data_IF_541064798724
#
_entry.id   IF_541064798724
#
_cell.length_a   1.000
_cell.length_b   1.000
_cell.length_c   1.000
_cell.angle_alpha   90.00
_cell.angle_beta   90.00
_cell.angle_gamma   90.00
#
_symmetry.space_group_name_H-M   'P 1'
#
loop_
_entity.id
_entity.type
_entity.pdbx_description
1 polymer ?
#
# COMPACT_ATOMS: atom_id res chain seq x y z
N UNK A 1 1.12 -29.56 21.88
CA UNK A 1 0.54 -28.10 21.35
C UNK A 1 -0.50 -27.94 22.02
N UNK A 2 0.56 -26.72 22.68
CA UNK A 2 -1.07 -26.10 24.07
C UNK A 2 -1.58 -25.28 22.88
N UNK A 3 -2.82 -25.24 22.36
CA UNK A 3 -3.60 -25.00 21.73
C UNK A 3 -4.46 -23.91 22.94
N UNK A 4 -5.19 -22.91 22.15
CA UNK A 4 -5.85 -22.07 23.42
C UNK A 4 -6.66 -22.86 24.13
N UNK A 5 -6.27 -22.95 25.98
CA UNK A 5 -6.89 -24.16 26.87
C UNK A 5 -7.98 -23.41 27.68
N UNK A 6 -9.17 -23.77 27.58
CA UNK A 6 -10.26 -23.34 27.88
C UNK A 6 -9.90 -23.21 29.74
N UNK A 7 -8.54 -23.64 30.05
CA UNK A 7 -8.49 -23.99 31.77
C UNK A 7 -7.75 -22.75 32.23
N UNK A 8 -6.76 -22.38 31.15
CA UNK A 8 -6.14 -21.35 31.15
C UNK A 8 -6.36 -19.74 31.39
N UNK A 9 -6.50 -19.34 31.70
CA UNK A 9 -7.11 -18.11 32.53
C UNK A 9 -6.03 -16.85 31.64
N UNK A 10 -4.92 -16.91 31.64
CA UNK A 10 -3.99 -15.72 30.87
C UNK A 10 -3.99 -16.06 29.31
N UNK A 11 -4.75 -15.72 28.46
CA UNK A 11 -4.42 -15.57 26.77
C UNK A 11 -2.71 -14.87 26.76
N UNK A 12 -2.47 -14.64 27.03
CA UNK A 12 -0.46 -14.32 26.77
C UNK A 12 0.38 -15.56 26.75
N UNK A 13 0.11 -16.30 27.34
CA UNK A 13 0.65 -17.62 26.54
C UNK A 13 0.00 -18.78 25.55
N UNK A 14 -0.93 -17.95 24.99
CA UNK A 14 -1.47 -18.71 24.01
C UNK A 14 -0.41 -18.53 22.63
N UNK A 15 -0.31 -19.28 21.98
CA UNK A 15 0.31 -19.15 20.56
C UNK A 15 -0.51 -18.51 19.69
N UNK A 16 0.16 -17.77 18.73
CA UNK A 16 -0.89 -16.26 17.90
C UNK A 16 -1.73 -15.62 18.38
N UNK A 17 -1.05 -15.24 19.75
CA UNK A 17 -1.68 -13.93 20.69
C UNK A 17 -0.35 -13.21 21.40
N UNK A 18 -0.40 -12.41 21.19
CA UNK A 18 0.58 -11.20 21.93
C UNK A 18 -0.21 -10.18 22.96
N UNK A 19 0.46 -10.10 24.05
CA UNK A 19 0.10 -9.31 25.28
C UNK A 19 1.28 -7.59 24.91
N UNK A 20 0.67 -6.56 25.52
CA UNK A 20 2.17 -5.68 26.29
C UNK A 20 1.84 -6.15 28.11
N UNK A 21 3.24 -5.33 28.39
CA UNK A 21 3.51 -5.47 29.82
C UNK A 21 2.69 -5.59 30.81
N UNK A 22 1.12 -5.38 30.03
CA UNK A 22 0.09 -5.29 31.10
C UNK A 22 -0.52 -5.99 31.03
N UNK A 23 -0.14 -7.44 30.30
CA UNK A 23 -0.94 -8.71 30.33
C UNK A 23 -2.23 -8.14 29.37
N UNK A 24 -2.33 -7.05 28.51
CA UNK A 24 -3.36 -7.14 28.25
C UNK A 24 -3.19 -7.36 26.36
N UNK A 25 -4.10 -8.49 25.74
CA UNK A 25 -3.89 -8.51 24.39
C UNK A 25 -3.70 -7.18 22.83
N UNK A 26 -2.50 -7.81 22.33
CA UNK A 26 -2.27 -5.94 21.41
C UNK A 26 -2.27 -6.82 19.84
N UNK A 27 -2.13 -7.99 20.48
CA UNK A 27 -2.18 -8.57 18.60
C UNK A 27 -2.44 -10.00 18.54
N UNK A 28 -4.03 -10.22 17.70
CA UNK A 28 -4.09 -11.46 17.48
C UNK A 28 -3.80 -11.99 16.12
N UNK A 29 -2.87 -12.67 15.64
CA UNK A 29 -2.59 -12.99 14.28
C UNK A 29 -2.43 -14.66 13.91
N UNK A 30 -3.48 -14.84 13.68
CA UNK A 30 -4.02 -16.40 12.95
C UNK A 30 -4.06 -16.64 10.84
N UNK A 31 -3.55 -15.91 10.48
CA UNK A 31 -3.18 -15.36 9.09
C UNK A 31 -3.14 -17.28 8.66
N UNK A 32 -3.79 -17.68 7.42
CA UNK A 32 -3.43 -18.70 6.79
C UNK A 32 -3.94 -20.14 7.70
N UNK A 33 -4.80 -20.12 8.61
CA UNK A 33 -4.49 -21.31 9.72
C UNK A 33 -5.96 -21.95 9.33
N UNK A 34 -6.44 -21.94 8.19
CA UNK A 34 -7.48 -23.06 7.65
C UNK A 34 -8.91 -22.82 8.72
N UNK A 35 -8.99 -21.59 9.37
CA UNK A 35 -10.00 -21.46 10.41
C UNK A 35 -11.33 -21.33 9.63
N UNK A 36 -12.69 -21.72 9.90
CA UNK A 36 -13.40 -21.81 9.69
C UNK A 36 -14.77 -21.34 11.23
N UNK A 37 -15.76 -20.97 10.60
CA UNK A 37 -17.00 -20.76 11.52
C UNK A 37 -16.94 -19.45 11.27
N UNK A 38 -17.28 -18.47 12.73
CA UNK A 38 -17.73 -17.04 12.76
C UNK A 38 -16.87 -15.66 13.86
N UNK A 39 -17.20 -14.69 13.10
CA UNK A 39 -16.62 -13.55 14.17
C UNK A 39 -17.44 -13.49 15.31
N UNK A 40 -16.73 -13.36 16.81
CA UNK A 40 -17.83 -13.16 17.77
C UNK A 40 -17.56 -11.92 18.32
N UNK A 41 -18.84 -11.50 18.97
CA UNK A 41 -18.95 -10.43 19.12
C UNK A 41 -17.78 -9.56 21.16
N UNK A 42 -18.14 -11.05 21.63
CA UNK A 42 -16.74 -10.80 22.62
C UNK A 42 -15.31 -10.45 21.74
N UNK A 43 -14.81 -10.42 20.68
CA UNK A 43 -13.57 -9.74 20.08
C UNK A 43 -13.41 -8.31 20.59
N UNK A 44 -14.79 -7.57 20.51
CA UNK A 44 -14.98 -5.99 20.35
C UNK A 44 -14.85 -5.70 22.60
N UNK A 45 -14.47 -6.65 23.38
CA UNK A 45 -13.87 -6.65 24.26
C UNK A 45 -12.45 -6.81 24.61
N UNK A 46 -11.57 -6.92 23.41
CA UNK A 46 -10.16 -6.65 23.86
C UNK A 46 -9.52 -5.39 23.66
N UNK A 47 -9.82 -4.29 24.41
CA UNK A 47 -9.57 -2.75 24.16
C UNK A 47 -8.59 -2.39 24.02
N UNK A 48 -7.47 -2.78 24.10
CA UNK A 48 -6.37 -2.86 23.97
C UNK A 48 -5.62 -3.53 22.43
N UNK A 49 -6.47 -3.96 21.91
CA UNK A 49 -5.99 -4.98 20.81
C UNK A 49 -5.46 -3.82 19.50
N UNK A 50 -4.66 -3.92 19.03
CA UNK A 50 -3.75 -3.11 17.62
C UNK A 50 -3.85 -3.67 16.72
N UNK A 51 -3.91 -4.85 16.52
CA UNK A 51 -3.70 -5.76 15.25
C UNK A 51 -4.29 -7.11 15.07
N UNK A 52 -5.66 -7.21 14.57
CA UNK A 52 -6.40 -8.45 14.47
C UNK A 52 -5.93 -8.52 12.88
N UNK A 53 -5.27 -10.13 12.42
CA UNK A 53 -4.89 -10.43 11.37
C UNK A 53 -5.29 -11.68 11.62
N UNK A 54 -6.68 -11.70 10.62
CA UNK A 54 -7.10 -12.90 10.41
C UNK A 54 -7.36 -13.37 9.00
N UNK A 55 -6.96 -12.90 8.19
CA UNK A 55 -6.91 -13.41 6.02
C UNK A 55 -6.15 -14.69 6.23
N UNK A 56 -6.71 -14.70 4.77
CA UNK A 56 -6.49 -16.28 4.66
C UNK A 56 -6.99 -17.07 5.05
N UNK A 57 -8.48 -17.51 5.13
CA UNK A 57 -8.99 -18.19 5.99
C UNK A 57 -10.62 -18.78 5.28
N UNK A 58 -11.24 -19.41 6.19
CA UNK A 58 -12.94 -19.76 5.80
C UNK A 58 -13.65 -19.21 6.30
N UNK A 59 -13.40 -18.25 7.32
CA UNK A 59 -14.51 -17.33 7.86
C UNK A 59 -15.65 -17.28 7.67
N UNK A 60 -17.14 -16.89 8.00
CA UNK A 60 -18.22 -17.12 7.73
C UNK A 60 -18.19 -15.78 8.52
N UNK A 61 -20.06 -15.97 8.09
CA UNK A 61 -21.09 -15.03 8.94
C UNK A 61 -20.83 -13.61 8.28
N UNK A 62 -20.89 -12.97 9.39
CA UNK A 62 -20.68 -11.00 9.54
C UNK A 62 -20.16 -10.27 10.40
N UNK A 63 -19.20 -9.12 10.11
CA UNK A 63 -18.10 -8.73 10.58
C UNK A 63 -19.06 -8.31 11.88
N UNK A 64 -19.24 -8.29 13.37
CA UNK A 64 -19.59 -7.69 14.41
C UNK A 64 -19.30 -5.75 14.49
N UNK A 65 -20.61 -5.84 14.97
CA UNK A 65 -20.79 -4.01 15.00
C UNK A 65 -19.34 -4.07 16.14
N UNK A 66 -19.55 -4.71 16.75
CA UNK A 66 -18.78 -4.34 18.38
C UNK A 66 -17.34 -4.05 18.06
N UNK A 67 -16.75 -4.93 16.54
CA UNK A 67 -15.18 -4.41 16.58
C UNK A 67 -14.82 -3.12 15.93
N UNK A 68 -16.18 -2.41 16.14
CA UNK A 68 -16.08 -0.62 16.23
C UNK A 68 -15.70 0.02 17.85
N UNK A 69 -15.77 -0.88 18.62
CA UNK A 69 -15.16 -0.68 20.17
C UNK A 69 -14.07 -1.11 20.50
N UNK A 70 -12.76 -1.18 19.58
CA UNK A 70 -11.39 -1.38 19.66
C UNK A 70 -10.94 0.01 19.12
N UNK A 71 -10.97 1.02 20.02
CA UNK A 71 -10.44 2.05 19.21
C UNK A 71 -8.59 2.39 19.21
N UNK A 72 -8.46 1.29 20.04
CA UNK A 72 -6.75 1.30 19.85
C UNK A 72 -6.37 0.50 18.72
N UNK A 73 -7.08 0.07 16.83
CA UNK A 73 -6.99 -0.70 16.30
C UNK A 73 -5.87 -0.24 15.54
N UNK A 74 -5.08 -0.43 14.72
CA UNK A 74 -4.72 -0.13 13.75
C UNK A 74 -4.47 -0.92 12.61
N UNK A 75 -4.60 -1.94 12.88
CA UNK A 75 -4.81 -3.08 11.95
C UNK A 75 -5.79 -3.77 11.67
N UNK A 76 -6.79 -3.92 10.39
CA UNK A 76 -7.94 -5.04 10.66
C UNK A 76 -7.92 -5.74 8.97
N UNK A 77 -7.51 -6.72 8.79
CA UNK A 77 -6.85 -7.61 7.94
C UNK A 77 -8.16 -8.94 8.01
N UNK A 78 -9.11 -9.14 7.26
CA UNK A 78 -9.97 -10.09 6.88
C UNK A 78 -10.38 -10.73 5.55
N UNK A 79 -9.21 -10.20 4.79
CA UNK A 79 -9.22 -10.57 3.66
C UNK A 79 -8.97 -11.95 3.21
N UNK A 80 -9.57 -12.48 1.91
CA UNK A 80 -9.21 -13.63 1.82
C UNK A 80 -10.26 -14.57 2.42
N UNK A 81 -11.66 -14.31 2.73
CA UNK A 81 -12.20 -15.09 3.75
C UNK A 81 -13.59 -14.92 3.14
N UNK A 82 -15.05 -15.33 3.86
CA UNK A 82 -16.23 -15.50 3.34
C UNK A 82 -16.91 -15.34 4.14
N UNK A 83 -17.03 -13.87 4.59
CA UNK A 83 -17.43 -13.18 4.56
C UNK A 83 -18.51 -12.24 4.31
N UNK A 84 -19.61 -11.94 5.05
CA UNK A 84 -20.92 -11.66 4.07
C UNK A 84 -21.77 -10.54 4.76
N UNK A 85 -22.59 -9.93 4.39
CA UNK A 85 -23.60 -8.57 5.22
C UNK A 85 -22.91 -7.39 4.96
N UNK A 86 -23.22 -6.57 5.38
CA UNK A 86 -22.55 -5.05 5.44
C UNK A 86 -21.27 -4.88 6.24
N UNK A 87 -20.17 -4.12 5.77
CA UNK A 87 -19.64 -3.31 6.46
C UNK A 87 -19.65 -2.81 7.89
N UNK A 88 -19.61 -2.61 9.11
CA UNK A 88 -19.88 -2.26 10.22
C UNK A 88 -19.78 -0.65 9.87
N UNK A 89 -20.95 0.59 9.91
CA UNK A 89 -20.96 1.71 10.45
C UNK A 89 -19.70 1.92 11.78
N UNK A 90 -19.81 1.30 12.79
CA UNK A 90 -19.28 1.23 14.05
C UNK A 90 -17.51 1.04 13.28
N UNK A 91 -17.10 0.76 12.35
CA UNK A 91 -15.70 0.61 11.84
C UNK A 91 -15.00 2.29 11.66
N UNK A 92 -16.04 3.36 11.61
CA UNK A 92 -15.63 4.51 11.39
C UNK A 92 -15.28 5.33 12.78
N UNK A 93 -15.65 4.33 13.70
CA UNK A 93 -15.47 4.96 15.25
C UNK A 93 -13.57 4.60 15.54
N UNK A 94 -12.86 3.92 14.51
CA UNK A 94 -11.65 3.51 14.77
C UNK A 94 -10.36 4.29 14.19
N UNK A 95 -10.38 5.50 15.28
CA UNK A 95 -9.80 6.84 14.67
C UNK A 95 -7.99 6.51 14.57
N UNK A 96 -7.68 5.01 14.93
CA UNK A 96 -6.37 5.05 14.78
C UNK A 96 -6.08 3.93 13.41
N UNK A 97 -7.02 3.99 13.35
CA UNK A 97 -6.93 2.48 11.96
C UNK A 97 -6.22 2.87 10.43
N UNK A 98 -5.16 2.18 10.41
CA UNK A 98 -4.04 2.61 9.54
C UNK A 98 -4.42 2.09 7.89
N UNK A 99 -4.62 0.62 8.49
CA UNK A 99 -5.06 -0.88 7.53
C UNK A 99 -6.58 -1.34 8.16
N UNK A 100 -7.20 -1.18 6.33
CA UNK A 100 -8.36 -2.00 6.59
C UNK A 100 -8.59 -2.78 5.39
N UNK A 101 -8.32 -3.66 5.61
CA UNK A 101 -8.25 -5.00 4.14
C UNK A 101 -9.71 -5.87 4.50
N UNK A 102 -10.16 -5.91 3.44
CA UNK A 102 -11.19 -6.41 3.50
C UNK A 102 -12.00 -7.39 2.11
N UNK A 103 -10.88 -7.08 1.35
CA UNK A 103 -10.86 -7.36 -0.09
C UNK A 103 -11.02 -9.42 -0.27
N UNK A 104 -11.15 -9.74 -1.18
CA UNK A 104 -11.49 -11.27 -1.04
C UNK A 104 -12.61 -11.41 -0.40
N UNK A 105 -13.95 -11.21 -0.52
CA UNK A 105 -14.88 -11.64 0.57
C UNK A 105 -16.01 -11.52 -0.29
N UNK A 106 -17.38 -12.15 0.31
CA UNK A 106 -18.78 -12.28 0.14
C UNK A 106 -19.74 -10.29 0.11
N UNK A 107 -18.65 -9.95 0.93
CA UNK A 107 -19.35 -8.38 1.86
C UNK A 107 -20.24 -7.53 0.61
N UNK A 108 -21.33 -6.58 1.39
CA UNK A 108 -22.88 -6.37 0.28
C UNK A 108 -23.05 -5.42 1.50
N UNK A 109 -24.28 -4.55 0.42
CA UNK A 109 -24.52 -3.04 1.04
C UNK A 109 -23.46 -2.16 0.55
N UNK A 110 -23.73 -0.71 1.22
CA UNK A 110 -22.94 0.23 1.01
C UNK A 110 -21.76 0.61 1.41
N UNK A 111 -20.45 1.36 1.00
CA UNK A 111 -19.21 1.77 1.75
C UNK A 111 -20.04 2.90 3.32
N UNK A 112 -19.54 2.63 4.19
CA UNK A 112 -20.37 3.32 5.18
C UNK A 112 -19.58 4.51 5.15
N UNK A 113 -20.19 5.79 5.48
CA UNK A 113 -19.78 7.29 5.21
C UNK A 113 -19.10 7.84 6.30
N UNK A 114 -19.38 6.78 7.26
CA UNK A 114 -18.04 7.28 8.93
C UNK A 114 -16.83 6.59 8.59
N UNK A 115 -16.54 5.77 7.51
CA UNK A 115 -15.24 5.29 7.30
C UNK A 115 -14.27 6.64 6.51
N UNK A 116 -15.69 7.86 6.27
CA UNK A 116 -14.64 8.85 5.59
C UNK A 116 -14.34 9.64 6.59
N UNK A 117 -14.76 9.55 7.85
CA UNK A 117 -14.13 10.17 8.97
C UNK A 117 -12.88 9.69 9.96
N UNK A 118 -12.06 8.54 9.10
CA UNK A 118 -10.88 8.35 9.94
C UNK A 118 -9.90 8.82 8.88
N UNK A 119 -9.14 9.52 9.83
CA UNK A 119 -8.19 10.35 8.69
C UNK A 119 -7.02 9.79 8.65
N UNK A 120 -6.77 8.62 9.80
CA UNK A 120 -5.72 8.05 9.95
C UNK A 120 -5.33 6.55 8.93
N UNK A 121 -6.35 6.79 7.75
CA UNK A 121 -6.16 5.39 7.18
C UNK A 121 -5.59 5.15 6.05
N UNK A 122 -4.40 4.51 5.92
CA UNK A 122 -3.48 4.53 4.86
C UNK A 122 -3.40 3.75 3.69
N UNK A 123 -4.49 2.24 3.90
CA UNK A 123 -4.77 1.73 2.89
C UNK A 123 -5.82 1.17 3.40
N UNK A 124 -6.94 1.34 2.58
CA UNK A 124 -7.92 0.91 2.09
C UNK A 124 -8.03 -0.53 1.06
N UNK A 125 -8.45 -1.48 1.01
CA UNK A 125 -8.51 -2.41 0.04
C UNK A 125 -9.74 -3.22 0.16
N UNK A 126 -11.61 -2.80 -0.61
CA UNK A 126 -12.73 -3.58 -0.59
C UNK A 126 -12.74 -4.54 -2.07
N UNK A 127 -11.42 -4.66 -2.66
CA UNK A 127 -11.93 -5.20 -4.10
C UNK A 127 -12.38 -6.49 -3.65
N UNK A 128 -13.12 -7.16 -4.94
CA UNK A 128 -13.48 -8.22 -5.03
C UNK A 128 -14.71 -8.92 -4.35
N UNK A 129 -15.56 -7.91 -4.31
CA UNK A 129 -16.32 -8.03 -3.14
C UNK A 129 -18.12 -7.97 -3.85
N UNK A 130 -19.10 -8.14 -2.85
CA UNK A 130 -20.47 -6.97 -3.91
C UNK A 130 -21.15 -6.36 -2.59
N UNK A 131 -20.51 -5.21 -2.64
CA UNK A 131 -20.44 -3.61 -2.52
C UNK A 131 -21.73 -2.82 -3.18
N UNK A 132 -22.35 -2.10 -3.19
CA UNK A 132 -22.77 -1.50 -4.04
C UNK A 132 -23.19 -0.21 -3.77
N UNK A 133 -23.53 0.79 -4.44
CA UNK A 133 -24.07 2.39 -4.26
C UNK A 133 -22.47 2.69 -4.74
N UNK A 134 -22.32 4.08 -3.96
CA UNK A 134 -21.47 4.83 -4.62
C UNK A 134 -20.35 5.01 -4.07
N UNK A 135 -19.12 5.31 -4.00
CA UNK A 135 -17.86 5.07 -3.94
C UNK A 135 -17.72 6.55 -3.02
N UNK A 136 -17.63 6.68 -1.87
CA UNK A 136 -17.27 7.65 -0.94
C UNK A 136 -16.14 8.28 -1.44
N UNK A 137 -16.13 9.83 -1.82
CA UNK A 137 -15.44 10.97 -2.29
C UNK A 137 -14.70 11.84 -1.62
N UNK A 138 -15.05 11.95 0.21
CA UNK A 138 -14.92 12.93 1.10
C UNK A 138 -13.59 12.63 1.48
N UNK A 139 -13.31 13.26 2.33
CA UNK A 139 -11.62 13.18 2.75
C UNK A 139 -10.67 12.31 2.35
N UNK A 140 -10.13 11.27 3.10
CA UNK A 140 -9.16 10.52 2.98
C UNK A 140 -9.21 9.40 1.54
N UNK A 141 -11.04 9.07 1.81
CA UNK A 141 -11.24 8.02 1.08
C UNK A 141 -10.85 8.48 -0.96
N UNK A 142 -10.76 10.30 -0.93
CA UNK A 142 -10.48 10.49 -2.37
C UNK A 142 -8.89 10.23 -3.08
N UNK A 143 -8.32 9.48 -1.73
CA UNK A 143 -6.96 9.30 -2.03
C UNK A 143 -6.67 8.09 -2.32
N UNK A 144 -7.55 6.80 -2.27
CA UNK A 144 -7.58 5.45 -2.43
C UNK A 144 -7.14 5.29 -3.56
N UNK A 145 -6.56 4.50 -4.63
CA UNK A 145 -6.68 3.94 -5.88
C UNK A 145 -8.13 3.30 -5.96
N UNK A 146 -8.24 3.42 -7.86
CA UNK A 146 -9.50 2.85 -7.99
C UNK A 146 -9.14 0.88 -7.84
N UNK A 147 -8.56 0.79 -7.46
CA UNK A 147 -8.09 -0.65 -7.49
C UNK A 147 -8.93 -1.34 -5.91
N UNK A 148 -8.88 -0.55 -4.89
CA UNK A 148 -9.43 -0.82 -3.93
C UNK A 148 -10.83 -0.91 -3.89
N UNK A 149 -11.63 -0.39 -5.27
CA UNK A 149 -12.70 -0.40 -5.11
C UNK A 149 -13.24 -1.89 -6.55
N UNK A 150 -12.62 -1.94 -6.93
CA UNK A 150 -12.55 -2.96 -8.07
C UNK A 150 -13.09 -4.45 -7.63
N UNK A 151 -13.88 -5.25 -8.68
CA UNK A 151 -14.99 -6.22 -8.90
C UNK A 151 -16.08 -5.83 -7.57
N UNK A 152 -16.44 -4.76 -7.63
CA UNK A 152 -17.91 -4.69 -6.62
C UNK A 152 -18.88 -4.33 -7.69
N UNK A 153 -19.90 -4.27 -7.38
CA UNK A 153 -21.49 -3.51 -7.55
C UNK A 153 -21.64 -2.05 -7.76
N UNK A 154 -20.44 -1.36 -7.12
CA UNK A 154 -20.06 0.39 -7.09
C UNK A 154 -20.70 1.00 -8.17
N UNK A 155 -21.12 2.37 -8.15
CA UNK A 155 -21.63 3.07 -8.77
C UNK A 155 -20.05 4.72 -9.01
N UNK A 156 -19.75 4.65 -9.96
CA UNK A 156 -18.63 5.99 -9.64
C UNK A 156 -19.46 7.21 -10.18
N UNK A 157 -19.77 8.15 -9.12
CA UNK A 157 -20.15 9.45 -9.49
C UNK A 157 -19.38 10.43 -10.02
N UNK A 158 -20.09 10.16 -11.58
CA UNK A 158 -19.15 11.26 -12.26
C UNK A 158 -18.55 13.34 -11.91
N UNK A 159 -17.59 13.05 -11.61
CA UNK A 159 -17.01 14.37 -11.03
C UNK A 159 -17.93 16.01 -12.08
N UNK A 160 -18.37 16.42 -11.31
CA UNK A 160 -19.40 17.62 -12.24
C UNK A 160 -18.28 18.31 -12.65
N UNK A 161 -18.29 17.98 -14.40
CA UNK A 161 -17.68 18.78 -15.23
C UNK A 161 -17.45 20.12 -15.00
N UNK A 162 -16.44 20.75 -14.93
CA UNK A 162 -16.40 21.92 -14.63
C UNK A 162 -17.11 22.52 -16.16
N UNK A 163 -17.79 23.85 -16.10
CA UNK A 163 -18.18 24.22 -17.44
C UNK A 163 -17.40 25.02 -18.04
N UNK A 164 -17.40 24.44 -19.35
CA UNK A 164 -16.64 25.30 -20.45
C UNK A 164 -16.42 26.30 -20.11
N UNK A 165 -14.58 27.31 -20.13
CA UNK A 165 -15.12 28.90 -20.37
C UNK A 165 -15.80 29.65 -21.39
N UNK A 166 -16.94 29.63 -21.14
CA UNK A 166 -17.74 30.72 -22.45
C UNK A 166 -16.85 32.08 -22.59
N UNK A 167 -16.46 32.21 -23.56
CA UNK A 167 -15.87 33.19 -24.68
C UNK A 167 -16.63 34.32 -24.42
N UNK A 168 -16.97 35.17 -23.67
CA UNK A 168 -17.15 36.47 -23.95
C UNK A 168 -16.70 37.21 -24.87
N UNK A 169 -16.71 37.37 -26.00
CA UNK A 169 -16.33 38.26 -27.03
C UNK A 169 -17.66 39.71 -27.07
N UNK A 170 -16.85 40.85 -26.71
CA UNK A 170 -17.39 42.24 -26.98
C UNK A 170 -17.51 42.12 -28.33
N UNK A 171 -18.49 42.63 -28.56
CA UNK A 171 -19.54 42.95 -30.16
C UNK A 171 -18.44 44.01 -30.48
N UNK A 172 -18.19 43.51 -31.99
CA UNK A 172 -18.74 45.16 -33.25
C UNK A 172 -18.88 44.63 -34.38
N UNK A 173 -19.85 45.41 -34.79
CA UNK A 173 -20.36 44.99 -36.32
C UNK A 173 -19.46 45.35 -37.42
N UNK A 174 -19.78 44.37 -38.16
CA UNK A 174 -20.09 44.81 -39.76
C UNK A 174 -19.88 43.52 -40.87
N UNK A 175 -21.15 43.49 -41.35
CA UNK A 175 -21.54 43.36 -42.91
C UNK A 175 -20.13 42.48 -43.92
N UNK A 176 -20.92 41.45 -44.50
CA UNK A 176 -19.95 41.20 -45.74
C UNK A 176 -20.26 39.85 -46.13
N UNK A 177 -21.00 39.51 -47.48
CA UNK A 177 -21.13 37.90 -47.72
C UNK A 177 -20.31 37.62 -49.14
N UNK A 178 -19.93 35.71 -48.81
CA UNK A 178 -20.17 35.02 -49.84
C UNK A 178 -18.83 34.60 -50.34
N UNK A 179 -18.14 34.02 -50.56
CA UNK A 179 -17.91 32.78 -51.52
C UNK A 179 -17.37 31.26 -51.45
N UNK A 180 -17.45 30.78 -52.42
CA UNK A 180 -17.40 29.25 -52.14
C UNK A 180 -16.46 28.98 -52.90
N UNK A 181 -15.46 28.04 -52.77
CA UNK A 181 -13.96 27.43 -53.15
C UNK A 181 -13.90 25.91 -52.82
N UNK A 182 -13.59 25.03 -53.64
CA UNK A 182 -13.47 23.36 -53.28
C UNK A 182 -11.51 23.12 -53.08
N UNK A 183 -11.61 22.12 -52.69
CA UNK A 183 -10.38 21.13 -53.18
C UNK A 183 -9.21 20.95 -51.92
N UNK A 184 -9.71 19.43 -51.10
CA UNK A 184 -8.61 18.44 -50.74
C UNK A 184 -7.16 19.18 -50.74
N UNK A 185 -6.62 18.31 -49.44
CA UNK A 185 -5.55 18.31 -48.54
C UNK A 185 -5.63 17.62 -47.22
N UNK A 186 -5.72 16.44 -47.21
CA UNK A 186 -5.22 15.53 -46.19
C UNK A 186 -3.50 15.95 -46.08
N UNK A 187 -3.60 16.50 -45.13
CA UNK A 187 -1.73 16.40 -44.54
C UNK A 187 -1.30 17.40 -43.59
N UNK A 188 -2.68 18.00 -43.01
CA UNK A 188 -2.16 18.98 -41.76
C UNK A 188 -2.73 18.56 -40.50
N UNK A 189 -3.01 17.34 -40.29
CA UNK A 189 -3.42 17.05 -38.78
C UNK A 189 -1.90 16.45 -37.90
N UNK A 190 -0.99 15.84 -38.50
CA UNK A 190 -0.14 15.32 -37.65
C UNK A 190 1.40 16.13 -37.37
N UNK A 191 1.18 17.31 -37.52
CA UNK A 191 2.00 18.34 -37.28
C UNK A 191 2.01 19.55 -36.09
N UNK A 192 0.46 19.29 -35.61
CA UNK A 192 0.09 19.60 -34.65
C UNK A 192 -0.39 19.30 -33.12
N UNK A 193 -0.08 17.61 -33.13
CA UNK A 193 -0.34 16.66 -32.09
C UNK A 193 1.05 16.59 -31.43
N UNK A 194 1.93 16.91 -31.92
CA UNK A 194 3.11 16.75 -31.54
C UNK A 194 3.83 17.52 -29.85
N UNK A 195 3.35 18.94 -30.78
CA UNK A 195 4.05 19.77 -29.73
C UNK A 195 3.02 20.08 -28.77
N UNK A 196 1.99 19.58 -28.81
CA UNK A 196 0.46 19.57 -27.89
C UNK A 196 0.71 18.69 -26.88
N UNK A 197 1.27 17.03 -26.60
CA UNK A 197 1.70 16.37 -26.41
C UNK A 197 2.61 16.26 -25.70
N UNK A 198 3.78 16.83 -26.02
CA UNK A 198 5.57 17.72 -25.54
C UNK A 198 4.96 19.09 -24.64
N UNK A 199 3.95 19.84 -24.73
CA UNK A 199 3.81 21.00 -24.14
C UNK A 199 3.18 20.28 -22.57
N UNK A 200 1.92 19.22 -23.09
CA UNK A 200 1.42 18.49 -21.64
C UNK A 200 2.49 18.08 -20.52
N UNK A 201 3.39 17.24 -21.33
CA UNK A 201 4.64 16.80 -20.42
C UNK A 201 5.82 18.02 -19.66
N UNK A 202 5.63 19.08 -20.72
CA UNK A 202 6.58 19.63 -19.78
C UNK A 202 5.73 20.72 -18.88
N UNK A 203 4.19 20.38 -19.11
CA UNK A 203 3.59 21.47 -18.10
C UNK A 203 3.56 21.24 -16.91
N UNK A 204 3.63 19.11 -16.92
CA UNK A 204 4.04 18.98 -15.54
C UNK A 204 5.41 18.55 -14.87
N UNK A 205 6.08 19.47 -15.58
CA UNK A 205 7.76 19.35 -14.96
C UNK A 205 7.63 21.08 -14.41
N UNK A 206 7.09 21.97 -14.35
CA UNK A 206 6.90 22.98 -13.88
C UNK A 206 5.79 23.55 -12.68
N UNK A 207 5.54 23.04 -11.84
CA UNK A 207 4.82 24.02 -10.74
C UNK A 207 5.39 23.60 -9.57
N UNK A 208 7.01 23.63 -9.40
CA UNK A 208 7.72 24.09 -8.07
C UNK A 208 7.07 25.75 -7.80
N UNK A 209 6.64 26.58 -6.92
CA UNK A 209 6.95 26.33 -5.39
C UNK A 209 5.52 27.30 -4.57
N UNK A 210 4.86 26.54 -3.78
CA UNK A 210 4.32 27.60 -3.04
C UNK A 210 4.55 26.77 -1.49
N UNK A 211 5.56 26.86 -0.90
CA UNK A 211 5.34 26.06 0.72
C UNK A 211 4.43 26.36 1.50
N UNK A 212 4.30 25.92 1.85
CA UNK A 212 3.65 25.26 3.57
C UNK A 212 4.63 24.71 3.97
N UNK A 213 5.20 25.60 4.82
CA UNK A 213 5.97 24.66 5.92
C UNK A 213 5.10 23.97 7.10
N UNK A 214 5.28 22.86 6.90
CA UNK A 214 4.85 22.22 8.32
C UNK A 214 5.74 21.80 8.90
N UNK A 215 6.26 22.12 10.18
CA UNK A 215 6.97 21.43 10.81
C UNK A 215 6.93 19.86 11.40
N UNK A 216 7.60 19.65 11.06
CA UNK A 216 7.65 17.79 10.83
C UNK A 216 8.24 17.68 12.27
N UNK A 217 7.37 17.22 12.89
CA UNK A 217 7.49 16.67 14.69
C UNK A 217 7.70 15.64 13.95
N UNK A 218 9.49 15.21 14.50
CA UNK A 218 9.44 13.66 14.06
C UNK A 218 8.69 12.57 15.27
N UNK A 219 7.52 12.54 14.94
CA UNK A 219 6.96 11.20 15.58
C UNK A 219 7.66 9.78 15.57
N UNK A 220 8.04 9.07 16.34
CA UNK A 220 9.21 7.63 16.00
C UNK A 220 8.19 6.28 15.73
N UNK A 221 8.30 6.14 14.78
CA UNK A 221 8.05 4.28 14.18
C UNK A 221 6.44 4.56 13.69
N UNK A 222 6.91 4.56 12.12
CA UNK A 222 5.58 3.89 11.33
C UNK A 222 6.39 2.39 10.91
N UNK A 223 5.81 1.44 11.76
CA UNK A 223 6.42 -0.16 11.82
C UNK A 223 5.89 -0.27 10.02
N UNK A 224 6.81 -0.91 9.04
CA UNK A 224 6.66 -1.34 7.90
C UNK A 224 6.02 -3.11 8.32
N UNK A 225 5.43 -3.76 8.94
CA UNK A 225 5.84 -5.07 8.93
C UNK A 225 7.16 -5.48 9.89
N UNK A 226 7.14 -6.79 9.71
CA UNK A 226 8.07 -7.70 10.77
C UNK A 226 9.97 -7.26 9.98
N UNK A 227 9.81 -5.75 9.40
CA UNK A 227 11.13 -5.70 8.07
C UNK A 227 11.61 -4.73 9.25
N UNK A 228 13.16 -5.10 9.26
CA UNK A 228 14.28 -4.49 10.35
C UNK A 228 14.54 -2.83 9.31
N UNK A 229 14.89 -1.91 9.99
CA UNK A 229 14.96 -0.91 9.20
C UNK A 229 16.80 -0.74 9.42
N UNK A 230 17.43 -0.72 8.44
CA UNK A 230 18.77 -0.85 8.73
C UNK A 230 19.28 0.88 8.40
N UNK A 231 20.51 0.60 9.58
CA UNK A 231 21.14 2.00 9.26
C UNK A 231 22.32 2.04 7.81
N UNK A 232 22.29 3.23 7.12
CA UNK A 232 23.48 2.95 6.30
C UNK A 232 24.55 2.69 6.58
N UNK A 233 24.64 3.35 8.12
CA UNK A 233 26.00 2.98 8.16
C UNK A 233 26.37 1.56 8.23
N UNK A 234 25.87 0.89 9.35
CA UNK A 234 25.50 -0.79 9.39
C UNK A 234 25.42 -1.71 7.88
N UNK A 235 24.86 -1.14 6.94
CA UNK A 235 25.29 -1.40 5.56
C UNK A 235 25.92 -1.19 4.63
N UNK A 236 26.94 -0.17 5.05
CA UNK A 236 28.46 0.32 4.53
C UNK A 236 29.17 -0.62 5.04
N UNK A 237 29.01 -0.90 6.25
CA UNK A 237 29.92 -1.96 6.91
C UNK A 237 29.93 -2.97 6.84
N UNK A 238 28.71 -3.64 6.29
CA UNK A 238 28.18 -4.96 5.78
C UNK A 238 29.16 -5.14 4.38
N UNK A 239 28.99 -4.48 4.03
CA UNK A 239 29.31 -4.02 2.11
C UNK A 239 30.46 -4.00 1.94
N UNK A 240 31.14 -3.53 3.13
CA UNK A 240 32.52 -2.81 2.80
C UNK A 240 32.97 -1.76 2.28
N UNK A 241 31.76 -0.71 2.25
CA UNK A 241 31.73 0.32 1.86
C UNK A 241 31.19 -0.19 0.20
N UNK A 242 30.24 -0.99 0.21
CA UNK A 242 29.48 -1.08 -1.32
C UNK A 242 31.00 -1.59 -2.41
N UNK A 243 31.83 -2.10 -2.30
CA UNK A 243 33.30 -2.26 -2.94
C UNK A 243 32.55 -2.98 -3.78
N UNK A 244 33.24 -3.00 -5.36
CA UNK A 244 33.17 -3.51 -6.43
C UNK A 244 33.45 -5.02 -6.54
N UNK A 245 33.96 -5.23 -5.49
CA UNK A 245 34.36 -7.09 -4.91
C UNK A 245 32.93 -7.41 -4.60
N UNK A 246 32.47 -7.09 -4.00
CA UNK A 246 31.14 -7.22 -3.22
C UNK A 246 29.83 -7.67 -4.46
N UNK A 247 30.34 -7.27 -5.80
CA UNK A 247 29.07 -6.75 -6.66
C UNK A 247 28.83 -8.04 -6.55
N UNK A 248 27.68 -8.86 -6.46
CA UNK A 248 26.65 -10.28 -7.34
C UNK A 248 25.97 -10.28 -8.46
N UNK A 249 25.52 -8.62 -8.70
CA UNK A 249 24.59 -8.36 -9.86
C UNK A 249 24.86 -7.00 -10.38
N UNK A 250 25.02 -6.82 -11.16
CA UNK A 250 24.98 -5.63 -11.69
C UNK A 250 23.82 -5.46 -12.97
N UNK A 251 22.72 -4.44 -12.75
CA UNK A 251 21.62 -4.74 -13.62
C UNK A 251 20.87 -2.79 -13.25
N UNK A 252 20.07 -2.83 -14.76
CA UNK A 252 19.60 -1.84 -15.31
C UNK A 252 18.83 -0.89 -13.72
N UNK A 253 18.69 -1.82 -13.29
CA UNK A 253 17.95 -1.43 -12.14
C UNK A 253 18.45 -1.28 -11.00
N UNK A 254 19.87 -1.04 -10.80
CA UNK A 254 20.89 -1.12 -9.99
C UNK A 254 21.61 -2.25 -9.62
N UNK A 255 22.41 -2.06 -8.71
CA UNK A 255 23.66 -3.27 -8.32
C UNK A 255 23.33 -3.79 -6.94
N UNK A 256 23.74 -5.27 -6.85
CA UNK A 256 23.39 -5.94 -5.40
C UNK A 256 24.57 -6.36 -5.30
N UNK A 257 25.02 -6.05 -3.99
CA UNK A 257 26.03 -6.16 -2.61
C UNK A 257 25.47 -7.50 -1.86
N UNK A 258 26.76 -8.46 -1.81
CA UNK A 258 26.36 -9.48 -0.73
C UNK A 258 27.52 -9.07 0.36
N UNK A 259 26.77 -8.20 1.32
CA UNK A 259 27.12 -8.24 2.63
C UNK A 259 27.17 -9.34 4.44
N UNK A 260 27.80 -8.82 4.84
CA UNK A 260 27.70 -9.43 6.21
C UNK A 260 27.09 -9.10 7.37
N UNK A 261 26.16 -9.20 7.84
CA UNK A 261 26.22 -8.18 9.02
C UNK A 261 27.16 -8.48 9.77
N UNK A 262 26.77 -7.48 11.40
CA UNK A 262 27.55 -7.69 12.57
C UNK A 262 27.13 -8.96 13.37
N UNK A 263 25.83 -9.43 13.23
CA UNK A 263 25.40 -10.98 14.19
C UNK A 263 25.80 -12.29 12.98
N UNK A 264 27.21 -12.15 11.92
CA UNK A 264 27.57 -12.79 10.95
C UNK A 264 26.20 -13.49 10.16
N UNK A 265 25.52 -13.00 9.89
CA UNK A 265 24.39 -13.30 8.40
C UNK A 265 24.89 -12.64 7.62
N UNK A 266 24.62 -13.48 6.38
CA UNK A 266 24.92 -13.24 4.87
C UNK A 266 23.12 -12.76 4.25
N UNK A 267 23.91 -11.78 3.79
CA UNK A 267 22.51 -10.77 3.54
C UNK A 267 22.95 -9.78 1.56
N UNK A 268 21.92 -9.38 1.08
CA UNK A 268 21.90 -9.26 -0.16
C UNK A 268 21.52 -7.66 -0.60
N UNK A 269 22.01 -7.27 -0.37
CA UNK A 269 22.00 -5.62 -0.41
C UNK A 269 21.34 -4.92 -1.84
N UNK A 270 20.00 -4.58 -2.38
CA UNK A 270 20.15 -3.98 -3.58
C UNK A 270 19.61 -2.74 -3.22
N UNK A 271 21.02 -2.30 -3.82
CA UNK A 271 21.06 -0.34 -3.97
C UNK A 271 20.08 -0.22 -5.09
N UNK A 272 19.21 0.73 -5.06
CA UNK A 272 18.36 1.04 -6.54
C UNK A 272 19.18 2.01 -7.15
N UNK A 273 19.00 2.76 -8.04
CA UNK A 273 19.55 4.03 -8.83
C UNK A 273 19.09 5.40 -8.06
N UNK A 274 19.68 6.19 -8.16
CA UNK A 274 19.05 7.51 -7.12
C UNK A 274 18.28 8.24 -8.45
N UNK A 275 17.09 8.42 -7.48
CA UNK A 275 16.34 9.41 -7.78
C UNK A 275 16.11 10.55 -6.81
N UNK A 276 16.52 11.32 -6.61
CA UNK A 276 16.39 12.35 -5.91
C UNK A 276 14.95 13.21 -5.91
N UNK A 277 13.71 12.79 -6.25
CA UNK A 277 12.60 13.50 -6.44
C UNK A 277 11.61 12.76 -4.85
N UNK A 278 10.63 14.07 -4.54
CA UNK A 278 10.17 13.46 -3.38
C UNK A 278 9.06 12.10 -4.18
N UNK A 279 8.74 12.08 -5.02
CA UNK A 279 7.37 10.67 -6.05
C UNK A 279 8.65 9.96 -5.57
N UNK A 280 10.06 9.65 -5.42
CA UNK A 280 10.88 8.16 -5.75
C UNK A 280 10.82 8.10 -4.30
N UNK A 281 10.75 8.47 -3.11
CA UNK A 281 10.67 8.52 -1.53
C UNK A 281 9.01 7.67 -1.05
N UNK A 282 8.12 8.18 -1.55
CA UNK A 282 6.74 7.45 -2.03
C UNK A 282 6.46 6.68 -2.75
N UNK A 283 7.85 6.29 -3.72
CA UNK A 283 7.64 4.86 -4.65
C UNK A 283 8.32 4.15 -3.54
N UNK A 284 9.41 4.04 -3.13
CA UNK A 284 10.08 2.96 -2.48
C UNK A 284 9.49 2.94 -1.33
N UNK A 285 8.74 3.48 -0.46
CA UNK A 285 7.77 3.16 0.28
C UNK A 285 7.21 2.50 0.12
N UNK A 286 6.03 2.57 -1.39
CA UNK A 286 5.17 2.22 -1.30
C UNK A 286 6.07 0.36 -1.84
N UNK A 287 6.95 0.29 -2.75
CA UNK A 287 7.46 -0.68 -3.40
C UNK A 287 8.11 -1.84 -2.26
N UNK A 288 8.66 -1.14 -1.14
CA UNK A 288 8.78 -2.01 -0.08
C UNK A 288 7.73 -2.46 1.03
N UNK A 289 6.63 -1.63 0.65
CA UNK A 289 5.50 -2.17 1.20
C UNK A 289 4.42 -3.30 0.42
N UNK A 290 4.49 -3.19 -0.65
CA UNK A 290 4.04 -4.17 -1.38
C UNK A 290 4.72 -5.64 -1.20
N UNK A 291 6.19 -5.27 -1.44
CA UNK A 291 7.57 -6.65 -1.28
C UNK A 291 7.47 -7.16 0.14
N UNK A 292 7.09 -6.31 1.10
CA UNK A 292 6.91 -6.82 2.54
C UNK A 292 5.46 -7.59 2.58
N UNK A 293 5.01 -7.55 1.76
CA UNK A 293 3.41 -8.14 1.83
C UNK A 293 3.22 -9.59 0.53
N UNK A 294 4.32 -9.51 -0.41
CA UNK A 294 4.21 -10.43 -1.37
C UNK A 294 4.91 -11.76 -0.58
N UNK A 295 3.82 -12.48 -0.29
CA UNK A 295 4.22 -14.02 0.29
C UNK A 295 3.67 -14.88 -0.75
N UNK A 296 4.67 -15.90 -1.42
CA UNK A 296 4.36 -16.57 -2.67
C UNK A 296 6.03 -17.83 -2.41
N UNK A 297 6.18 -18.61 -2.29
CA UNK A 297 6.52 -19.72 -1.46
C UNK A 297 7.95 -20.34 -2.47
N UNK A 298 7.49 -18.99 -4.17
CA UNK A 298 9.24 -18.83 -4.86
C UNK A 298 9.36 -17.25 -5.04
N UNK A 299 8.88 -16.65 -3.99
CA UNK A 299 9.52 -15.13 -3.68
C UNK A 299 10.68 -14.46 -2.78
N UNK A 300 11.44 -14.02 -3.64
CA UNK A 300 12.60 -13.83 -2.17
C UNK A 300 12.08 -12.44 -1.11
N UNK A 301 11.81 -13.60 0.01
CA UNK A 301 11.80 -12.84 1.06
C UNK A 301 12.48 -11.63 1.46
N UNK A 302 11.73 -10.68 2.00
CA UNK A 302 12.78 -9.11 2.35
C UNK A 302 12.73 -9.30 3.69
N UNK A 303 14.10 -9.25 3.90
CA UNK A 303 14.44 -9.23 5.08
C UNK A 303 14.73 -7.54 5.94
N UNK A 304 14.50 -6.93 5.46
CA UNK A 304 14.80 -5.14 5.99
C UNK A 304 14.85 -4.27 4.73
N UNK A 305 15.31 -2.80 4.73
CA UNK A 305 15.51 -1.47 4.06
C UNK A 305 16.11 -0.67 4.74
N UNK A 306 16.85 -0.08 3.77
CA UNK A 306 17.40 1.32 4.34
C UNK A 306 16.62 1.98 3.72
N UNK A 307 16.35 3.62 4.23
CA UNK A 307 15.84 4.60 3.53
C UNK A 307 16.79 5.86 4.02
N UNK A 308 17.67 6.59 2.94
CA UNK A 308 17.71 8.02 3.74
C UNK A 308 17.35 9.05 2.35
N UNK A 309 17.99 10.38 2.28
CA UNK A 309 17.90 11.07 1.80
C UNK A 309 18.52 10.66 0.13
N UNK A 310 19.56 9.80 0.58
CA UNK A 310 20.71 10.12 -0.30
C UNK A 310 20.40 8.29 -0.86
N UNK A 311 20.19 7.45 -0.01
CA UNK A 311 20.18 6.08 -0.55
C UNK A 311 18.55 5.28 -0.31
N UNK A 312 18.69 4.46 -1.00
CA UNK A 312 17.23 3.58 -1.13
C UNK A 312 17.88 2.09 -1.14
N UNK A 313 18.03 1.41 -0.38
CA UNK A 313 18.56 -0.24 -0.17
C UNK A 313 17.40 -1.11 0.38
N UNK A 314 17.55 -1.97 -0.36
CA UNK A 314 16.47 -3.60 -0.36
C UNK A 314 17.16 -4.33 0.28
N UNK A 315 17.14 -4.77 1.47
CA UNK A 315 17.68 -6.09 2.48
C UNK A 315 16.98 -7.45 1.83
N UNK A 316 17.31 -8.39 1.89
CA UNK A 316 17.12 -9.69 1.23
C UNK A 316 17.65 -10.77 2.01
N UNK A 317 17.42 -11.80 2.19
CA UNK A 317 18.25 -13.07 2.82
C UNK A 317 19.09 -13.73 1.73
N UNK A 318 20.40 -13.82 2.08
CA UNK A 318 21.35 -14.13 1.09
C UNK A 318 21.36 -15.47 0.41
N UNK A 319 20.78 -15.75 -0.63
CA UNK A 319 20.67 -17.20 -1.54
C UNK A 319 22.01 -17.67 -1.73
N UNK A 320 22.46 -18.66 -1.14
CA UNK A 320 23.32 -19.82 -0.98
C UNK A 320 23.60 -20.48 -2.25
N UNK A 321 22.78 -20.76 -3.10
CA UNK A 321 22.73 -21.27 -4.21
C UNK A 321 22.84 -20.19 -5.69
N UNK A 322 23.19 -19.05 -4.97
CA UNK A 322 23.31 -18.27 -6.39
C UNK A 322 21.67 -17.94 -6.89
N UNK A 323 21.59 -17.43 -8.15
CA UNK A 323 20.55 -17.50 -8.54
C UNK A 323 19.91 -18.37 -9.66
N UNK A 324 18.78 -18.17 -10.29
CA UNK A 324 18.26 -19.28 -10.89
C UNK A 324 18.91 -19.04 -12.48
N UNK A 325 19.37 -17.65 -13.14
CA UNK A 325 20.20 -16.87 -13.80
C UNK A 325 21.48 -18.04 -13.77
N UNK A 326 22.17 -18.39 -12.63
CA UNK A 326 23.38 -18.76 -12.89
C UNK A 326 23.24 -20.62 -12.53
N UNK A 327 22.13 -20.88 -12.34
CA UNK A 327 21.69 -22.16 -12.68
C UNK A 327 21.65 -22.17 -14.00
N UNK A 328 20.88 -21.82 -15.20
CA UNK A 328 20.80 -21.87 -16.16
C UNK A 328 21.82 -21.42 -17.09
N UNK A 329 22.60 -20.19 -16.50
CA UNK A 329 24.16 -20.57 -17.43
C UNK A 329 25.51 -21.38 -16.93
N UNK A 330 25.18 -22.59 -16.27
CA UNK A 330 25.90 -23.61 -16.07
C UNK A 330 27.24 -23.76 -15.40
N UNK A 331 27.10 -22.56 -14.88
CA UNK A 331 28.81 -21.85 -13.95
C UNK A 331 28.14 -22.54 -12.71
N UNK A 332 28.09 -23.50 -12.31
CA UNK A 332 28.51 -24.09 -10.48
C UNK A 332 30.14 -24.59 -10.83
N UNK A 333 31.32 -23.67 -10.23
CA UNK A 333 32.77 -23.86 -9.94
C UNK A 333 32.34 -23.71 -8.08
#
# INVERSE_FOLDING_TARGET
MHSWDPTLVNPCTWYHVTCNNESSVTRIDLQSANLSGQLVVQLGQLANLQYLELYDNRISGRIPDELGNLTNLVSLDLYLNNLTGPIPDTLGKLSKLRFLRLNDNILTGHIPMSLTATSSLQILDLSNNRLTGSIPVNGSFSLFPFSSFTNNLLTYLPTPIPPSPQTYFPGNSATGTIARGVGIGAGAALLFAAPFIAFFWWRRGKLEDNSFDVTVEEDPEVHLGQLKKFSLHELQVATNYFSSKNILVRGRFGKVYRGRLADGSLVAVKRLKEEHTQAGELQFRTEVEMISRAVHRNLLRLRGFCMTPSERLLVYFFMINGSVASWIRGSAC
#
